data_IF_087598592175
#
_entry.id   IF_087598592175
#
_cell.length_a   1.000
_cell.length_b   1.000
_cell.length_c   1.000
_cell.angle_alpha   90.00
_cell.angle_beta   90.00
_cell.angle_gamma   90.00
#
_symmetry.space_group_name_H-M   'P 1'
#
loop_
_entity.id
_entity.type
_entity.pdbx_description
1 polymer ?
#
# COMPACT_ATOMS: atom_id res chain seq x y z
N UNK A 1 -27.69 13.06 18.80
CA UNK A 1 -27.14 14.01 18.28
C UNK A 1 -26.35 13.17 16.45
N UNK A 2 -26.84 13.92 15.51
CA UNK A 2 -26.19 13.39 14.37
C UNK A 2 -24.94 13.11 14.79
N UNK A 3 -24.10 11.85 14.35
CA UNK A 3 -22.96 11.51 14.46
C UNK A 3 -21.75 12.14 13.41
N UNK A 4 -22.03 13.48 13.49
CA UNK A 4 -20.90 13.88 12.27
C UNK A 4 -19.74 13.72 12.80
N UNK A 5 -19.03 12.30 12.95
CA UNK A 5 -17.76 11.87 13.48
C UNK A 5 -17.15 11.92 12.13
N UNK A 6 -15.40 12.44 12.15
CA UNK A 6 -14.90 12.41 10.81
C UNK A 6 -14.59 11.13 10.37
N UNK A 7 -14.19 10.92 9.10
CA UNK A 7 -14.12 9.26 8.84
C UNK A 7 -12.70 8.89 8.80
N UNK A 8 -12.99 7.72 9.34
CA UNK A 8 -11.26 6.82 9.76
C UNK A 8 -10.78 5.98 8.77
N UNK A 9 -11.38 6.11 7.51
CA UNK A 9 -11.12 5.53 6.23
C UNK A 9 -10.84 6.34 5.05
N UNK A 10 -9.24 6.28 4.06
CA UNK A 10 -8.80 7.27 3.45
C UNK A 10 -9.89 7.58 2.40
N UNK A 11 -11.08 6.92 1.84
CA UNK A 11 -11.59 7.49 0.72
C UNK A 11 -13.00 7.82 1.33
N UNK A 12 -13.45 7.68 2.47
CA UNK A 12 -14.83 8.40 2.62
C UNK A 12 -13.92 9.81 3.50
N UNK A 13 -12.94 9.79 3.92
CA UNK A 13 -11.94 11.14 4.46
C UNK A 13 -11.88 12.38 3.14
N UNK A 14 -11.67 11.59 1.91
CA UNK A 14 -11.50 12.34 0.75
C UNK A 14 -12.91 12.75 -0.12
N UNK A 15 -13.84 12.12 0.01
CA UNK A 15 -15.46 12.39 0.08
C UNK A 15 -15.78 13.64 0.65
N UNK A 16 -15.45 13.67 1.98
CA UNK A 16 -15.58 14.67 3.07
C UNK A 16 -15.38 15.56 2.95
N UNK A 17 -14.12 15.81 2.27
CA UNK A 17 -13.03 16.84 2.00
C UNK A 17 -13.87 17.49 0.70
N UNK A 18 -14.09 17.34 -0.01
CA UNK A 18 -14.38 17.54 -1.61
C UNK A 18 -16.06 17.58 -1.25
N UNK A 19 -16.61 17.62 -0.65
CA UNK A 19 -17.77 18.20 -0.16
C UNK A 19 -17.67 19.14 0.74
N UNK A 20 -16.66 19.06 1.60
CA UNK A 20 -16.66 20.39 2.50
C UNK A 20 -15.84 21.79 1.85
N UNK A 21 -15.11 20.91 0.61
CA UNK A 21 -14.51 21.98 -0.29
C UNK A 21 -15.57 22.50 -0.89
N UNK A 22 -16.22 22.24 -1.65
CA UNK A 22 -17.72 22.43 -2.63
C UNK A 22 -18.42 23.13 -1.52
N UNK A 23 -19.08 22.74 -0.57
CA UNK A 23 -19.36 23.74 0.19
C UNK A 23 -19.41 24.76 0.67
N UNK A 24 -17.63 25.13 0.79
CA UNK A 24 -17.04 26.56 1.64
C UNK A 24 -17.25 27.51 0.35
N UNK A 25 -16.65 26.74 -0.90
CA UNK A 25 -16.83 27.43 -2.49
C UNK A 25 -18.20 27.96 -1.98
N UNK A 26 -19.66 27.62 -2.13
CA UNK A 26 -20.29 27.97 -2.56
C UNK A 26 -20.76 29.51 -1.01
N UNK A 27 -20.95 28.93 0.10
CA UNK A 27 -21.38 29.35 1.66
C UNK A 27 -20.19 30.17 2.04
N UNK A 28 -18.70 29.71 2.03
CA UNK A 28 -17.67 30.90 3.41
C UNK A 28 -18.15 31.84 3.21
N UNK A 29 -18.45 32.88 2.31
CA UNK A 29 -19.24 34.64 2.54
C UNK A 29 -20.13 34.46 3.51
N UNK A 30 -21.42 33.50 3.57
CA UNK A 30 -22.60 33.44 3.83
C UNK A 30 -22.61 33.11 5.32
N UNK A 31 -21.93 31.68 5.35
CA UNK A 31 -21.75 31.51 6.69
C UNK A 31 -20.39 32.06 7.46
N UNK A 32 -19.75 33.17 7.00
CA UNK A 32 -18.41 33.81 7.38
C UNK A 32 -17.14 32.95 8.31
N UNK A 33 -16.86 32.24 7.45
CA UNK A 33 -15.96 30.70 8.06
C UNK A 33 -14.92 31.69 7.53
N UNK A 34 -13.46 31.32 8.64
CA UNK A 34 -12.41 32.23 9.07
C UNK A 34 -11.17 31.42 8.77
N UNK A 35 -11.38 30.29 9.62
CA UNK A 35 -9.92 29.14 9.65
C UNK A 35 -10.65 27.99 8.82
N UNK A 36 -11.50 27.22 8.16
CA UNK A 36 -11.54 26.51 7.26
C UNK A 36 -12.08 27.14 6.26
N UNK A 37 -11.33 28.28 4.97
CA UNK A 37 -11.72 28.15 4.26
C UNK A 37 -11.60 27.55 3.02
N UNK A 38 -12.70 27.19 1.95
CA UNK A 38 -12.29 26.87 0.99
C UNK A 38 -10.60 26.32 0.38
N UNK A 39 -9.88 27.41 0.52
CA UNK A 39 -8.56 27.52 -0.35
C UNK A 39 -8.02 26.75 1.09
N UNK A 40 -8.29 26.66 2.30
CA UNK A 40 -7.30 25.86 3.18
C UNK A 40 -8.01 24.06 3.29
N UNK A 41 -8.87 24.04 2.71
CA UNK A 41 -9.47 22.37 2.61
C UNK A 41 -9.10 21.83 1.35
N UNK A 42 -8.95 22.77 0.50
CA UNK A 42 -8.81 22.10 -0.68
C UNK A 42 -6.79 22.04 -1.05
N UNK A 43 -6.37 22.58 -0.18
CA UNK A 43 -5.32 22.76 0.21
C UNK A 43 -4.70 20.81 0.99
N UNK A 44 -5.79 21.00 1.62
CA UNK A 44 -5.15 19.48 2.34
C UNK A 44 -5.83 18.79 1.68
N UNK A 45 -6.72 18.73 1.15
CA UNK A 45 -7.09 17.45 -0.08
C UNK A 45 -6.18 17.31 -1.01
N UNK A 46 -5.70 18.29 -2.02
CA UNK A 46 -4.97 18.17 -3.11
C UNK A 46 -3.80 17.79 -2.67
N UNK A 47 -3.26 18.15 -1.31
CA UNK A 47 -1.74 17.14 -1.00
C UNK A 47 -2.20 15.47 -0.36
N UNK A 48 -3.51 15.02 -0.26
CA UNK A 48 -3.43 13.68 -0.57
C UNK A 48 -4.18 13.07 -1.74
N UNK A 49 -4.69 13.42 -2.77
CA UNK A 49 -5.03 13.01 -3.82
C UNK A 49 -3.90 13.55 -5.15
N UNK A 50 -3.51 14.55 -4.59
CA UNK A 50 -3.08 15.39 -6.10
C UNK A 50 -3.66 16.35 -6.92
N UNK A 51 -3.13 16.88 -7.73
CA UNK A 51 -3.79 17.97 -8.84
C UNK A 51 -3.72 17.03 -10.26
N UNK A 52 -4.54 16.92 -11.00
CA UNK A 52 -4.62 16.64 -12.21
C UNK A 52 -3.89 17.34 -13.16
N UNK A 53 -3.54 16.78 -14.50
CA UNK A 53 -2.88 17.84 -14.93
C UNK A 53 -3.95 18.89 -15.67
N UNK A 54 -3.18 20.26 -16.22
CA UNK A 54 -3.97 21.13 -16.53
C UNK A 54 -4.43 20.27 -18.34
N UNK A 55 -5.34 21.36 -19.00
CA UNK A 55 -5.39 21.50 -20.24
C UNK A 55 -3.84 21.06 -21.38
N UNK A 56 -4.01 20.16 -21.85
CA UNK A 56 -2.77 19.74 -22.77
C UNK A 56 -1.49 19.14 -22.00
N UNK A 57 -1.62 18.62 -20.73
CA UNK A 57 -0.55 18.44 -19.58
C UNK A 57 0.21 19.80 -18.91
N UNK A 58 -1.04 21.15 -18.90
CA UNK A 58 0.29 21.73 -18.59
C UNK A 58 -0.81 23.20 -17.46
N UNK A 59 -0.32 23.02 -16.05
CA UNK A 59 0.78 22.23 -15.54
C UNK A 59 0.93 20.92 -15.58
N UNK A 60 2.02 19.70 -15.45
CA UNK A 60 2.25 18.28 -14.67
C UNK A 60 1.15 18.28 -13.82
N UNK A 61 0.38 16.82 -13.94
CA UNK A 61 -0.04 16.30 -13.17
C UNK A 61 0.68 16.54 -12.08
N UNK A 62 0.69 17.04 -10.51
CA UNK A 62 1.15 16.59 -9.26
C UNK A 62 0.56 15.53 -8.28
N UNK A 63 1.47 14.49 -8.53
CA UNK A 63 0.79 13.08 -7.92
C UNK A 63 0.75 13.66 -5.97
N UNK A 64 -0.29 13.09 -5.25
CA UNK A 64 -1.11 13.01 -4.16
C UNK A 64 0.13 12.08 -3.45
N UNK A 65 0.15 12.41 -1.99
CA UNK A 65 0.59 11.75 -0.41
C UNK A 65 0.26 9.76 -0.80
N UNK A 66 -0.78 9.92 -1.50
CA UNK A 66 -1.12 8.10 -1.63
C UNK A 66 -0.52 7.01 -2.59
N UNK A 67 -0.16 8.38 -4.42
CA UNK A 67 0.32 8.00 -5.19
C UNK A 67 1.76 7.75 -4.71
N UNK A 68 2.11 8.40 -4.63
CA UNK A 68 3.93 8.63 -4.03
C UNK A 68 4.07 7.19 -2.91
N UNK A 69 3.18 7.18 -2.18
CA UNK A 69 3.66 5.75 -1.68
C UNK A 69 3.30 4.61 -2.08
N UNK A 70 1.99 4.84 -2.53
CA UNK A 70 2.49 3.38 -3.69
C UNK A 70 3.56 3.05 -4.63
N UNK A 71 4.11 4.74 -5.26
CA UNK A 71 5.12 4.57 -5.88
C UNK A 71 6.54 3.59 -5.47
N UNK A 72 6.59 4.22 -3.98
CA UNK A 72 7.63 4.06 -2.95
C UNK A 72 7.38 2.66 -2.79
N UNK A 73 6.45 1.76 -2.64
CA UNK A 73 6.27 0.54 -2.18
C UNK A 73 6.92 -0.65 -3.04
N UNK A 74 6.29 -0.08 -4.26
CA UNK A 74 6.86 -0.46 -5.73
C UNK A 74 8.30 -1.03 -5.52
N UNK A 75 8.66 0.41 -5.72
CA UNK A 75 9.86 0.53 -6.27
C UNK A 75 10.99 -0.37 -5.09
N UNK A 76 10.46 -0.21 -3.73
CA UNK A 76 10.92 -1.07 -2.51
C UNK A 76 10.99 -2.64 -3.29
N UNK A 77 10.05 -2.67 -3.56
CA UNK A 77 9.44 -4.04 -4.37
C UNK A 77 10.86 -4.49 -5.57
N UNK A 78 10.36 -3.51 -6.65
CA UNK A 78 11.95 -3.51 -7.73
C UNK A 78 13.22 -3.65 -6.80
N UNK A 79 13.57 -2.70 -6.19
CA UNK A 79 15.26 -3.01 -5.63
C UNK A 79 15.43 -3.94 -4.45
N UNK A 80 14.87 -4.89 -4.04
CA UNK A 80 14.75 -6.50 -3.07
C UNK A 80 14.99 -7.28 -4.19
N UNK A 81 14.19 -7.34 -5.18
CA UNK A 81 14.23 -8.02 -6.19
C UNK A 81 15.44 -8.00 -7.08
N UNK A 82 16.01 -6.85 -7.52
CA UNK A 82 17.16 -6.19 -8.15
C UNK A 82 18.72 -7.20 -7.27
N UNK A 83 17.85 -6.52 -5.74
CA UNK A 83 19.71 -7.28 -4.74
C UNK A 83 19.63 -8.83 -5.00
N UNK A 84 18.47 -9.47 -5.19
CA UNK A 84 18.23 -11.09 -4.67
C UNK A 84 19.10 -11.52 -6.39
N UNK A 85 18.18 -10.49 -7.89
CA UNK A 85 18.93 -11.51 -9.00
C UNK A 85 20.40 -10.75 -9.07
N UNK A 86 21.11 -9.69 -8.59
CA UNK A 86 22.81 -9.84 -8.47
C UNK A 86 23.49 -10.96 -7.60
N UNK A 87 22.80 -11.00 -6.84
CA UNK A 87 23.41 -11.92 -5.69
C UNK A 87 23.74 -13.58 -6.18
N UNK A 88 21.96 -13.91 -6.83
CA UNK A 88 22.16 -14.74 -7.61
C UNK A 88 23.02 -15.31 -8.87
N UNK A 89 23.64 -14.11 -9.83
CA UNK A 89 24.37 -14.01 -10.22
C UNK A 89 26.03 -14.25 -9.54
N UNK A 90 25.82 -13.10 -8.36
CA UNK A 90 27.71 -13.04 -8.05
C UNK A 90 28.06 -14.82 -7.09
N UNK A 91 26.67 -15.51 -7.10
CA UNK A 91 27.00 -16.38 -6.27
C UNK A 91 27.51 -17.46 -7.47
N UNK A 92 26.84 -17.32 -8.74
CA UNK A 92 26.78 -18.74 -9.54
C UNK A 92 28.54 -18.15 -10.35
N UNK A 93 28.66 -17.03 -10.25
CA UNK A 93 30.41 -16.32 -10.29
C UNK A 93 31.20 -17.37 -9.42
N UNK A 94 30.91 -17.05 -8.23
CA UNK A 94 31.99 -17.64 -6.89
C UNK A 94 32.27 -19.07 -7.25
N UNK A 95 30.84 -19.57 -7.59
CA UNK A 95 30.75 -20.89 -7.90
C UNK A 95 32.01 -21.05 -8.56
N UNK A 96 31.48 -20.91 -10.01
CA UNK A 96 32.33 -21.25 -10.87
C UNK A 96 34.22 -20.74 -11.11
N UNK A 97 34.27 -19.60 -10.45
CA UNK A 97 35.48 -19.27 -10.23
C UNK A 97 36.20 -20.35 -8.86
N UNK A 98 35.69 -20.62 -8.03
CA UNK A 98 36.11 -21.84 -7.31
C UNK A 98 36.03 -23.18 -8.09
N UNK A 99 35.50 -23.26 -8.74
CA UNK A 99 35.41 -24.47 -9.87
C UNK A 99 36.40 -24.32 -10.53
N UNK A 100 37.28 -23.58 -11.32
CA UNK A 100 38.71 -23.11 -11.68
C UNK A 100 39.73 -23.50 -10.81
N UNK A 101 39.65 -23.25 -9.62
CA UNK A 101 40.83 -23.26 -8.68
C UNK A 101 40.78 -24.49 -8.28
N UNK A 102 39.80 -25.36 -7.82
CA UNK A 102 40.31 -26.32 -7.39
C UNK A 102 41.52 -27.63 -8.00
N UNK A 103 41.72 -27.35 -9.44
CA UNK A 103 42.79 -28.21 -9.76
C UNK A 103 43.87 -27.46 -8.74
N UNK A 104 44.16 -26.89 -8.07
CA UNK A 104 45.29 -25.90 -8.04
C UNK A 104 45.29 -25.69 -6.47
N UNK A 105 44.38 -25.47 -5.59
CA UNK A 105 43.94 -25.24 -4.48
C UNK A 105 43.56 -26.62 -3.86
N UNK A 106 42.97 -27.52 -4.46
CA UNK A 106 42.29 -28.74 -3.81
C UNK A 106 40.84 -28.56 -3.83
N UNK A 107 40.55 -30.13 -4.17
CA UNK A 107 39.11 -30.22 -4.14
C UNK A 107 38.33 -29.79 -3.20
N UNK A 108 38.41 -29.80 -2.03
CA UNK A 108 37.96 -29.60 -0.28
C UNK A 108 38.94 -28.51 0.03
N UNK A 109 38.48 -27.33 1.32
CA UNK A 109 38.88 -26.74 1.86
C UNK A 109 39.80 -27.56 2.52
N UNK A 110 41.32 -26.56 2.50
CA UNK A 110 42.70 -26.97 3.17
C UNK A 110 43.50 -25.96 3.51
N UNK A 111 44.41 -25.52 4.18
CA UNK A 111 44.99 -24.53 4.16
C UNK A 111 45.46 -23.55 3.12
N UNK A 112 45.60 -24.21 1.46
CA UNK A 112 46.37 -23.84 0.32
C UNK A 112 44.75 -22.35 0.16
N UNK A 113 44.01 -22.94 0.35
CA UNK A 113 42.50 -21.66 0.62
C UNK A 113 43.07 -20.61 1.05
N UNK A 114 43.80 -20.46 2.18
CA UNK A 114 44.53 -19.35 2.88
C UNK A 114 44.64 -18.35 1.63
N UNK A 115 45.19 -18.56 0.67
CA UNK A 115 45.74 -18.06 -0.66
C UNK A 115 45.06 -17.32 -1.02
N UNK A 116 43.83 -17.43 -1.67
CA UNK A 116 42.64 -17.39 -2.02
C UNK A 116 41.52 -16.15 -0.57
N UNK A 117 41.85 -16.10 0.36
CA UNK A 117 41.54 -15.47 1.51
C UNK A 117 40.59 -16.32 2.63
N UNK A 118 39.99 -17.23 1.73
CA UNK A 118 39.35 -18.27 2.12
C UNK A 118 39.76 -18.75 4.06
N UNK A 119 40.13 -18.63 4.95
CA UNK A 119 40.26 -18.49 6.29
C UNK A 119 39.02 -18.97 6.77
N UNK A 120 37.62 -19.28 6.85
CA UNK A 120 36.75 -19.33 7.40
C UNK A 120 36.23 -21.19 7.39
N UNK A 121 37.67 -21.41 7.14
CA UNK A 121 37.40 -23.63 6.71
C UNK A 121 36.22 -23.96 6.26
N UNK A 122 35.73 -23.40 5.08
CA UNK A 122 34.93 -23.49 4.09
C UNK A 122 35.08 -22.93 2.50
N UNK A 123 34.62 -23.43 1.46
CA UNK A 123 34.90 -22.86 0.27
C UNK A 123 33.41 -23.00 -0.30
N UNK A 124 32.33 -22.91 1.19
CA UNK A 124 30.86 -22.88 0.49
C UNK A 124 30.77 -21.44 0.31
N UNK A 125 30.01 -21.33 -0.81
CA UNK A 125 29.41 -19.52 -1.55
C UNK A 125 28.09 -19.51 -0.42
N UNK A 126 28.48 -18.39 0.29
CA UNK A 126 27.30 -17.69 1.33
C UNK A 126 26.35 -17.03 0.37
N UNK A 127 24.98 -16.85 0.61
CA UNK A 127 23.67 -16.20 0.02
C UNK A 127 24.01 -14.75 -0.53
N UNK A 128 24.68 -14.11 0.36
CA UNK A 128 25.38 -12.50 -0.38
C UNK A 128 27.27 -13.12 -0.67
N UNK A 129 27.38 -13.01 -1.58
CA UNK A 129 28.51 -13.72 -2.17
C UNK A 129 29.59 -12.30 -2.09
N UNK A 130 29.35 -11.19 -1.78
CA UNK A 130 29.79 -9.78 -1.75
C UNK A 130 31.83 -9.92 -1.15
N UNK A 131 32.00 -10.52 0.02
CA UNK A 131 33.01 -10.60 0.50
C UNK A 131 33.80 -11.70 -0.03
N UNK A 132 33.24 -12.58 -0.89
CA UNK A 132 34.29 -13.89 -1.43
C UNK A 132 34.39 -13.37 -2.75
N UNK A 133 33.81 -12.31 -3.77
CA UNK A 133 33.91 -12.12 -4.91
C UNK A 133 35.03 -10.91 -4.82
N UNK A 134 35.15 -10.25 -3.59
CA UNK A 134 36.23 -9.05 -3.07
C UNK A 134 37.59 -10.39 -2.68
N UNK A 135 37.50 -11.22 -2.26
CA UNK A 135 38.66 -12.36 -2.20
C UNK A 135 39.49 -12.85 -3.57
N UNK A 136 38.11 -13.10 -3.77
CA UNK A 136 38.34 -13.56 -5.07
C UNK A 136 39.00 -12.68 -6.55
N UNK A 137 38.69 -11.86 -5.92
CA UNK A 137 39.52 -10.24 -7.09
C UNK A 137 40.82 -10.24 -6.57
N UNK A 138 41.14 -10.51 -5.19
CA UNK A 138 42.61 -10.46 -4.80
C UNK A 138 43.41 -10.99 -5.07
N UNK A 139 43.02 -12.20 -5.26
CA UNK A 139 43.42 -13.71 -5.63
C UNK A 139 44.16 -13.54 -6.82
N UNK A 140 43.23 -13.41 -7.94
CA UNK A 140 43.19 -13.10 -9.48
C UNK A 140 43.93 -11.89 -9.87
N UNK A 141 43.93 -11.34 -9.07
CA UNK A 141 45.30 -10.02 -9.57
C UNK A 141 46.54 -10.18 -9.24
N UNK A 142 46.86 -11.25 -8.37
CA UNK A 142 47.89 -11.53 -7.06
C UNK A 142 48.41 -12.96 -8.38
N UNK A 143 47.66 -13.49 -9.11
CA UNK A 143 47.64 -14.93 -9.60
C UNK A 143 47.18 -14.08 -11.62
N UNK A 144 47.79 -13.64 -12.20
CA UNK A 144 46.60 -13.52 -13.47
C UNK A 144 46.98 -14.80 -14.19
N UNK A 145 47.91 -15.64 -14.02
CA UNK A 145 47.87 -17.01 -14.52
C UNK A 145 46.80 -18.53 -14.57
N UNK A 146 46.03 -17.61 -13.44
CA UNK A 146 44.90 -18.39 -12.88
C UNK A 146 43.49 -17.53 -13.76
N UNK A 147 43.20 -16.79 -14.19
CA UNK A 147 42.35 -16.13 -14.76
C UNK A 147 42.06 -16.89 -15.92
N UNK A 148 40.41 -17.27 -16.01
CA UNK A 148 39.75 -18.47 -17.04
C UNK A 148 38.47 -17.20 -17.57
N UNK A 149 39.56 -17.18 -18.67
CA UNK A 149 38.18 -16.08 -19.72
C UNK A 149 36.87 -16.49 -19.87
N UNK A 150 36.70 -17.46 -19.64
CA UNK A 150 35.13 -18.27 -20.27
C UNK A 150 35.24 -19.49 -20.35
N UNK A 151 34.23 -19.93 -19.13
CA UNK A 151 33.90 -20.96 -18.45
C UNK A 151 32.09 -21.04 -18.78
N UNK A 152 31.99 -21.87 -19.46
CA UNK A 152 30.59 -21.89 -20.01
C UNK A 152 29.90 -20.25 -20.11
N UNK A 153 30.42 -19.28 -20.76
CA UNK A 153 29.30 -18.17 -20.67
C UNK A 153 30.08 -17.19 -19.44
N UNK A 154 31.05 -17.71 -18.42
CA UNK A 154 31.23 -16.92 -17.41
C UNK A 154 32.81 -16.74 -16.95
N UNK A 155 33.23 -14.98 -16.81
CA UNK A 155 34.54 -14.72 -16.40
C UNK A 155 35.13 -15.07 -15.82
N UNK A 156 36.24 -16.17 -15.26
CA UNK A 156 36.39 -16.23 -13.63
C UNK A 156 38.19 -15.25 -14.31
N UNK A 157 37.66 -14.01 -13.29
CA UNK A 157 38.74 -12.88 -13.53
C UNK A 157 39.07 -12.04 -12.26
N UNK A 158 39.89 -11.54 -12.52
CA UNK A 158 39.66 -10.20 -11.19
C UNK A 158 38.65 -8.98 -11.29
N UNK A 159 38.70 -8.88 -12.93
CA UNK A 159 37.45 -8.01 -13.45
C UNK A 159 36.15 -8.19 -13.39
N UNK A 160 35.86 -9.46 -13.33
CA UNK A 160 34.54 -9.94 -13.21
C UNK A 160 33.78 -10.12 -11.78
N UNK A 161 34.97 -10.28 -11.09
CA UNK A 161 34.62 -10.99 -9.84
C UNK A 161 34.21 -9.31 -8.61
N UNK A 162 35.42 -7.93 -9.68
CA UNK A 162 35.04 -6.91 -8.92
C UNK A 162 33.39 -6.18 -8.94
N UNK A 163 33.19 -6.08 -11.02
CA UNK A 163 31.80 -5.69 -11.11
C UNK A 163 30.63 -6.30 -10.54
N UNK A 164 30.72 -7.58 -10.55
CA UNK A 164 30.00 -8.60 -9.42
C UNK A 164 30.01 -7.93 -7.88
N UNK A 165 30.93 -8.00 -7.18
CA UNK A 165 30.82 -7.28 -5.87
C UNK A 165 30.29 -6.19 -6.27
N UNK A 166 30.31 -4.94 -6.84
CA UNK A 166 30.41 -3.63 -7.07
C UNK A 166 28.58 -3.59 -7.53
N UNK A 167 28.26 -4.47 -8.02
CA UNK A 167 27.07 -4.61 -8.28
C UNK A 167 26.08 -5.12 -7.15
N UNK A 168 26.03 -6.09 -6.34
CA UNK A 168 25.88 -6.32 -5.24
C UNK A 168 25.54 -5.00 -4.10
N UNK A 169 27.05 -4.43 -4.14
CA UNK A 169 26.87 -3.13 -2.96
C UNK A 169 26.35 -2.14 -3.77
N UNK A 170 25.97 -1.63 -5.14
CA UNK A 170 24.84 -1.01 -5.39
C UNK A 170 23.23 -1.09 -5.22
N UNK A 171 23.56 -2.40 -5.38
CA UNK A 171 22.04 -2.91 -5.70
C UNK A 171 21.67 -3.42 -3.66
N UNK A 172 22.66 -3.27 -2.86
CA UNK A 172 22.34 -3.48 -1.35
C UNK A 172 21.94 -1.92 -0.95
N UNK A 173 22.76 -0.67 -1.38
CA UNK A 173 22.73 0.48 -1.36
C UNK A 173 21.04 0.78 -1.55
N UNK A 174 20.90 0.94 -2.70
CA UNK A 174 19.42 1.14 -3.63
C UNK A 174 18.34 0.13 -2.48
N UNK A 175 18.35 -0.71 -2.53
CA UNK A 175 17.48 -1.49 -1.60
C UNK A 175 17.12 -0.99 -0.03
N UNK A 176 18.11 -0.97 0.63
CA UNK A 176 18.33 -0.10 1.95
C UNK A 176 17.72 1.85 1.75
N UNK A 177 17.61 2.31 0.62
CA UNK A 177 17.57 3.37 0.45
C UNK A 177 15.74 3.56 -0.05
N UNK A 178 15.80 2.52 -0.94
CA UNK A 178 14.04 2.33 -1.11
C UNK A 178 13.29 2.15 0.32
N UNK A 179 13.74 1.42 1.11
CA UNK A 179 13.43 0.60 2.17
C UNK A 179 12.78 2.33 3.15
N UNK A 180 13.85 2.89 2.94
CA UNK A 180 14.25 4.44 4.08
C UNK A 180 13.09 5.76 2.81
N UNK A 181 12.41 5.05 1.66
CA UNK A 181 11.81 6.12 1.09
C UNK A 181 10.01 5.57 1.57
N UNK A 182 10.15 4.21 1.45
CA UNK A 182 8.73 3.56 1.68
C UNK A 182 8.37 4.16 3.16
N UNK A 183 9.23 3.95 4.19
CA UNK A 183 8.83 4.30 5.66
C UNK A 183 8.12 6.32 5.67
N UNK A 184 9.71 6.67 4.60
CA UNK A 184 9.03 8.31 4.78
C UNK A 184 7.65 8.37 3.59
N UNK A 185 7.49 8.20 2.59
CA UNK A 185 6.10 7.86 2.37
C UNK A 185 5.23 7.69 2.70
N UNK A 186 5.02 6.57 3.63
CA UNK A 186 4.27 5.85 4.53
C UNK A 186 3.67 7.26 5.53
N UNK A 187 4.97 7.72 6.46
CA UNK A 187 4.69 8.46 7.05
C UNK A 187 4.09 9.96 6.70
N UNK A 188 4.66 10.36 5.82
CA UNK A 188 3.63 11.49 5.25
C UNK A 188 2.49 11.55 4.97
N UNK A 189 2.14 10.38 4.07
CA UNK A 189 0.72 10.05 3.98
C UNK A 189 -0.25 9.97 5.19
N UNK A 190 0.12 9.19 6.46
CA UNK A 190 -0.16 9.23 7.85
C UNK A 190 -0.42 10.73 8.40
N UNK A 191 0.59 11.48 8.36
CA UNK A 191 0.12 12.88 8.63
C UNK A 191 -0.74 13.58 7.83
N UNK A 192 -0.54 13.76 6.23
CA UNK A 192 -1.53 14.14 5.65
C UNK A 192 -2.94 13.90 6.16
N UNK A 193 -3.52 12.23 6.40
CA UNK A 193 -4.99 12.13 6.74
C UNK A 193 -5.09 12.50 8.01
N UNK A 194 -3.99 12.74 9.02
CA UNK A 194 -4.46 13.72 9.98
C UNK A 194 -4.93 14.99 10.34
N UNK A 195 -3.67 15.90 9.14
CA UNK A 195 -4.19 17.48 8.37
C UNK A 195 -5.57 17.29 8.34
N UNK A 196 -6.18 16.26 7.51
CA UNK A 196 -7.57 15.88 6.62
C UNK A 196 -8.48 15.73 7.74
N UNK A 197 -8.32 15.30 8.75
CA UNK A 197 -9.01 14.83 9.95
C UNK A 197 -9.57 15.85 11.01
N UNK A 198 -8.26 16.62 11.28
CA UNK A 198 -8.20 17.92 11.85
C UNK A 198 -8.65 18.89 10.93
N UNK A 199 -8.47 19.40 9.86
CA UNK A 199 -9.15 20.02 8.91
C UNK A 199 -11.24 19.91 9.14
N UNK A 200 -11.29 18.43 8.96
CA UNK A 200 -12.81 18.46 9.05
C UNK A 200 -13.26 18.99 10.77
N UNK A 201 -12.88 18.36 11.00
CA UNK A 201 -12.95 18.33 12.69
C UNK A 201 -13.17 19.74 12.75
N UNK A 202 -12.00 20.67 12.52
CA UNK A 202 -11.93 21.89 12.38
C UNK A 202 -13.19 22.65 12.05
N UNK A 203 -13.75 22.21 10.95
CA UNK A 203 -14.55 22.92 10.10
C UNK A 203 -15.72 22.42 11.06
N UNK A 204 -16.27 21.41 11.18
CA UNK A 204 -17.10 20.98 11.75
C UNK A 204 -17.84 22.22 13.39
N UNK A 205 -16.50 21.95 13.83
CA UNK A 205 -16.59 23.05 15.02
C UNK A 205 -17.17 24.40 15.18
N UNK A 206 -16.33 24.98 13.61
CA UNK A 206 -16.49 26.45 13.14
C UNK A 206 -17.97 26.36 12.90
N UNK A 207 -18.73 25.59 12.00
CA UNK A 207 -19.96 25.57 11.53
C UNK A 207 -20.82 25.74 12.59
N UNK A 208 -20.09 25.11 13.92
CA UNK A 208 -21.56 24.90 14.74
C UNK A 208 -21.23 26.07 15.78
N UNK A 209 -20.52 27.01 15.70
CA UNK A 209 -20.90 28.38 15.82
C UNK A 209 -21.26 30.01 15.27
N UNK A 210 -21.42 29.18 14.08
CA UNK A 210 -21.92 30.31 12.78
C UNK A 210 -23.52 29.81 12.17
N UNK A 211 -23.40 28.44 12.12
CA UNK A 211 -25.24 28.03 11.57
C UNK A 211 -25.79 27.28 12.28
N UNK A 212 -27.30 27.04 12.29
CA UNK A 212 -28.03 26.63 13.47
C UNK A 212 -28.27 25.22 13.43
N UNK A 213 -28.26 24.44 14.26
CA UNK A 213 -28.61 22.66 14.65
C UNK A 213 -29.28 22.25 13.50
N UNK A 214 -30.26 23.14 12.93
CA UNK A 214 -31.43 22.57 11.54
C UNK A 214 -31.22 23.07 10.06
N UNK A 215 -29.76 23.88 10.08
CA UNK A 215 -29.93 24.73 9.18
C UNK A 215 -29.26 23.80 8.12
N UNK A 216 -30.09 24.05 6.81
CA UNK A 216 -29.79 22.80 5.38
C UNK A 216 -27.91 22.74 5.40
N UNK A 217 -27.24 23.84 5.32
CA UNK A 217 -26.40 24.09 4.81
C UNK A 217 -25.29 23.25 5.41
N UNK A 218 -25.61 22.57 6.74
CA UNK A 218 -24.53 21.16 7.04
C UNK A 218 -24.42 20.46 6.25
N UNK A 219 -25.48 20.25 4.73
CA UNK A 219 -25.18 19.01 4.33
C UNK A 219 -24.66 19.60 2.98
N UNK A 220 -24.54 20.74 2.85
CA UNK A 220 -23.95 21.61 1.83
C UNK A 220 -22.54 21.23 1.88
N UNK A 221 -21.98 21.22 3.10
CA UNK A 221 -20.58 20.78 3.69
C UNK A 221 -20.31 19.39 4.03
N UNK A 222 -21.36 18.65 3.88
CA UNK A 222 -21.12 17.12 3.90
C UNK A 222 -20.86 16.68 4.93
N UNK A 223 -21.55 17.64 5.78
CA UNK A 223 -22.25 17.03 7.36
C UNK A 223 -23.48 16.68 7.39
N UNK A 224 -24.25 15.81 9.01
CA UNK A 224 -25.85 15.70 8.58
C UNK A 224 -26.03 17.02 9.66
N UNK A 225 -27.39 17.63 9.90
CA UNK A 225 -28.20 18.77 10.55
C UNK A 225 -28.03 18.11 12.03
N UNK A 226 -27.25 18.55 12.94
CA UNK A 226 -27.11 18.20 14.30
C UNK A 226 -28.30 18.26 15.10
N UNK A 227 -29.46 18.90 14.69
CA UNK A 227 -30.85 18.72 15.41
C UNK A 227 -31.61 17.87 14.49
N UNK A 228 -31.49 17.36 13.35
CA UNK A 228 -31.98 16.27 12.45
C UNK A 228 -30.98 15.45 12.20
N UNK A 229 -30.74 14.44 12.93
CA UNK A 229 -30.04 13.27 12.71
C UNK A 229 -30.57 12.70 11.70
N UNK A 230 -30.44 11.61 10.51
CA UNK A 230 -31.27 11.12 9.56
C UNK A 230 -30.15 9.64 9.54
N UNK A 231 -30.70 8.33 9.22
CA UNK A 231 -30.17 7.04 8.83
C UNK A 231 -29.02 7.19 7.81
N UNK A 232 -28.12 6.62 7.66
CA UNK A 232 -27.21 6.48 6.08
C UNK A 232 -28.17 6.64 4.85
N UNK A 233 -27.47 6.80 3.74
CA UNK A 233 -27.94 6.43 2.56
C UNK A 233 -27.86 4.81 2.53
N UNK A 234 -28.29 4.46 1.23
CA UNK A 234 -28.40 3.03 1.32
C UNK A 234 -27.07 2.46 0.19
N UNK A 235 -25.89 2.11 0.86
CA UNK A 235 -24.69 1.34 -0.02
C UNK A 235 -25.35 1.38 -1.56
N UNK A 236 -24.26 2.00 -2.58
CA UNK A 236 -24.08 1.10 -3.84
C UNK A 236 -23.25 0.06 -4.44
N UNK A 237 -23.57 -0.31 -5.39
CA UNK A 237 -22.24 -0.90 -6.28
C UNK A 237 -21.85 -2.13 -5.44
N UNK A 238 -22.81 -2.41 -5.05
CA UNK A 238 -22.34 -3.90 -3.89
C UNK A 238 -21.82 -5.42 -5.13
N UNK A 239 -20.53 -5.63 -4.55
CA UNK A 239 -20.12 -6.78 -5.69
C UNK A 239 -19.55 -7.30 -4.61
N UNK A 240 -19.36 -8.83 -5.37
CA UNK A 240 -18.86 -9.79 -4.12
C UNK A 240 -17.91 -10.93 -5.39
N UNK A 241 -16.62 -11.52 -4.67
CA UNK A 241 -15.40 -12.29 -5.44
C UNK A 241 -15.21 -13.19 -4.49
N UNK A 242 -15.16 -14.19 -5.04
CA UNK A 242 -14.89 -15.84 -4.69
C UNK A 242 -13.58 -15.29 -4.83
N UNK A 243 -13.19 -15.90 -3.08
CA UNK A 243 -11.81 -16.43 -2.58
C UNK A 243 -11.11 -17.34 -3.92
N UNK A 244 -9.63 -18.21 -3.11
CA UNK A 244 -9.26 -18.96 -4.02
C UNK A 244 -9.81 -20.41 -3.86
N UNK A 245 -10.22 -21.20 -4.65
CA UNK A 245 -11.10 -22.92 -5.03
C UNK A 245 -10.76 -23.02 -3.14
N UNK A 246 -11.63 -23.78 -2.84
CA UNK A 246 -11.57 -24.45 -1.69
C UNK A 246 -11.16 -23.49 -0.18
N UNK A 247 -11.04 -22.08 -0.12
CA UNK A 247 -11.06 -21.21 0.99
C UNK A 247 -12.11 -21.11 1.37
N UNK A 248 -13.73 -20.96 0.80
CA UNK A 248 -14.50 -20.99 1.64
C UNK A 248 -15.12 -19.61 2.10
N UNK A 249 -14.11 -18.72 1.24
CA UNK A 249 -14.39 -17.17 1.25
C UNK A 249 -14.82 -16.08 0.57
N UNK A 250 -15.76 -15.51 0.46
CA UNK A 250 -15.88 -13.93 -0.46
C UNK A 250 -15.34 -13.15 0.17
N UNK A 251 -14.84 -12.34 -1.16
CA UNK A 251 -14.57 -10.89 -0.94
C UNK A 251 -15.21 -9.86 -1.41
N UNK A 252 -16.32 -9.09 -0.53
CA UNK A 252 -17.73 -8.37 -0.40
C UNK A 252 -17.01 -6.94 -0.49
N UNK A 253 -17.29 -5.66 -1.67
CA UNK A 253 -17.05 -4.56 -1.68
C UNK A 253 -18.24 -4.33 -2.06
N UNK A 254 -18.12 -2.65 -1.56
CA UNK A 254 -19.78 -1.67 -1.85
C UNK A 254 -18.97 -0.60 -1.78
N UNK A 255 -19.19 0.47 -2.68
CA UNK A 255 -19.58 1.50 -2.59
C UNK A 255 -20.14 2.78 -1.14
N UNK A 256 -18.67 3.54 -1.16
CA UNK A 256 -19.65 4.22 0.14
C UNK A 256 -20.68 4.71 0.41
N UNK A 257 -21.22 5.04 1.28
CA UNK A 257 -22.57 5.25 1.80
C UNK A 257 -22.45 6.59 2.28
N UNK A 258 -23.58 8.13 2.23
CA UNK A 258 -23.18 9.07 2.65
C UNK A 258 -23.48 9.19 4.16
N UNK A 259 -23.21 9.95 5.01
CA UNK A 259 -23.46 9.67 6.61
C UNK A 259 -23.39 7.94 7.22
N UNK A 260 -22.71 6.92 6.37
CA UNK A 260 -22.15 5.74 7.09
C UNK A 260 -20.84 6.25 8.38
N UNK A 261 -20.79 5.14 9.27
CA UNK A 261 -19.51 5.62 10.01
C UNK A 261 -19.32 4.04 10.10
N UNK A 262 -20.14 3.49 9.48
CA UNK A 262 -19.42 1.64 10.07
C UNK A 262 -21.25 1.14 8.35
N UNK A 263 -20.70 -0.17 8.30
CA UNK A 263 -21.61 -0.79 7.30
C UNK A 263 -21.57 -2.45 8.59
N UNK A 264 -22.81 -2.96 8.00
CA UNK A 264 -23.18 -4.33 8.26
C UNK A 264 -23.19 -5.24 6.79
N UNK A 265 -22.59 -5.96 6.81
CA UNK A 265 -22.96 -6.94 5.65
C UNK A 265 -23.32 -8.23 6.61
N UNK A 266 -24.40 -8.83 5.89
CA UNK A 266 -25.20 -10.29 5.95
C UNK A 266 -25.42 -10.84 4.65
N UNK A 267 -25.06 -12.28 5.02
CA UNK A 267 -25.17 -13.33 4.13
C UNK A 267 -26.04 -14.03 4.59
N UNK A 268 -26.88 -14.39 3.98
CA UNK A 268 -27.94 -15.55 3.84
C UNK A 268 -27.71 -16.86 2.74
N UNK A 269 -28.40 -17.89 3.42
CA UNK A 269 -28.38 -19.01 2.49
C UNK A 269 -30.02 -18.61 1.57
N UNK A 270 -30.32 -19.47 0.66
CA UNK A 270 -31.50 -19.29 -0.24
C UNK A 270 -32.82 -19.60 0.64
N UNK A 271 -32.84 -19.87 2.36
CA UNK A 271 -33.84 -20.31 2.89
C UNK A 271 -34.15 -19.23 3.53
N UNK A 272 -32.81 -18.36 3.37
CA UNK A 272 -33.39 -16.84 4.57
C UNK A 272 -32.35 -17.21 5.70
N UNK A 273 -31.36 -18.31 6.20
CA UNK A 273 -31.06 -18.59 7.43
C UNK A 273 -29.64 -17.67 7.21
N UNK A 274 -29.39 -17.01 8.34
CA UNK A 274 -28.27 -15.99 8.43
C UNK A 274 -27.64 -16.93 8.31
N UNK A 275 -26.12 -16.84 7.36
CA UNK A 275 -24.76 -17.63 7.30
C UNK A 275 -23.85 -16.81 8.23
N UNK A 276 -23.73 -15.25 7.74
CA UNK A 276 -22.79 -14.27 8.31
C UNK A 276 -23.38 -13.03 8.36
N UNK A 277 -22.83 -12.24 9.58
CA UNK A 277 -23.17 -10.82 9.96
C UNK A 277 -22.08 -10.28 10.64
N UNK A 278 -21.29 -9.53 9.36
CA UNK A 278 -20.09 -8.66 9.90
C UNK A 278 -20.28 -7.41 10.04
N UNK A 279 -19.80 -6.39 11.20
CA UNK A 279 -19.56 -5.47 10.76
C UNK A 279 -18.48 -4.54 11.00
N UNK A 280 -18.22 -3.42 9.55
CA UNK A 280 -16.97 -2.99 9.57
C UNK A 280 -17.14 -1.49 9.13
N UNK A 281 -16.00 -0.89 8.93
CA UNK A 281 -15.83 0.56 9.25
C UNK A 281 -15.57 0.87 8.03
N UNK A 282 -15.10 -0.20 7.24
CA UNK A 282 -14.81 -0.51 5.54
C UNK A 282 -15.71 -0.49 4.88
N UNK A 283 -15.42 0.23 3.50
CA UNK A 283 -16.09 -0.52 2.09
C UNK A 283 -15.74 -1.64 1.79
N UNK A 284 -15.57 -2.11 2.62
CA UNK A 284 -15.26 -3.66 1.73
C UNK A 284 -14.86 -4.55 3.08
N UNK A 285 -15.22 -6.41 2.64
CA UNK A 285 -15.04 -7.31 4.05
C UNK A 285 -15.15 -8.52 3.65
N UNK A 286 -14.29 -8.85 4.00
CA UNK A 286 -14.06 -10.65 3.72
C UNK A 286 -14.35 -11.32 4.51
N UNK A 287 -15.63 -12.31 4.41
CA UNK A 287 -16.67 -13.24 4.84
C UNK A 287 -16.13 -14.83 4.66
N UNK A 288 -15.50 -15.12 5.97
CA UNK A 288 -15.35 -16.50 5.57
C UNK A 288 -15.95 -17.64 6.17
N UNK A 289 -15.62 -18.94 5.80
CA UNK A 289 -16.33 -20.55 6.48
C UNK A 289 -17.66 -20.45 5.98
N UNK A 290 -17.54 -19.81 4.88
CA UNK A 290 -19.23 -20.21 4.43
C UNK A 290 -19.46 -21.46 3.62
N UNK A 291 -20.61 -22.66 3.68
CA UNK A 291 -20.88 -23.56 3.00
C UNK A 291 -20.08 -23.77 1.42
N UNK A 292 -19.38 -24.54 1.41
CA UNK A 292 -18.38 -24.40 -0.27
C UNK A 292 -19.81 -25.27 -0.81
N UNK A 293 -20.14 -24.63 -2.20
CA UNK A 293 -20.50 -24.84 -3.12
C UNK A 293 -22.08 -23.92 -3.08
N UNK A 294 -22.09 -23.85 -2.19
CA UNK A 294 -23.50 -22.88 -2.19
C UNK A 294 -23.36 -21.72 -2.84
N UNK A 295 -25.03 -21.38 -3.03
CA UNK A 295 -25.25 -20.21 -3.64
C UNK A 295 -25.70 -19.17 -2.48
N UNK A 296 -25.13 -18.24 -1.81
CA UNK A 296 -25.42 -17.21 -0.91
C UNK A 296 -26.18 -16.05 -1.24
N UNK A 297 -27.20 -15.29 -0.58
CA UNK A 297 -27.57 -14.20 -0.55
C UNK A 297 -26.82 -12.98 0.10
N UNK A 298 -26.15 -12.07 -0.89
CA UNK A 298 -26.00 -10.82 0.48
C UNK A 298 -26.34 -9.39 0.27
N UNK A 299 -26.21 -9.07 1.03
CA UNK A 299 -26.61 -7.41 1.46
C UNK A 299 -26.00 -6.35 2.18
N UNK A 300 -25.80 -5.46 1.82
CA UNK A 300 -25.67 -4.28 3.01
C UNK A 300 -26.25 -3.29 3.22
N UNK A 301 -25.86 -2.56 4.51
CA UNK A 301 -26.43 -1.96 4.83
C UNK A 301 -25.70 -0.42 5.65
N UNK A 302 -25.91 0.14 5.07
CA UNK A 302 -24.65 1.49 5.81
C UNK A 302 -25.42 1.71 7.45
N UNK A 303 -24.49 2.27 8.33
CA UNK A 303 -24.80 2.70 9.81
C UNK A 303 -24.31 3.51 10.54
N UNK A 304 -24.93 4.53 11.43
CA UNK A 304 -24.49 5.17 12.26
C UNK A 304 -25.33 5.49 13.63
N UNK A 305 -24.83 6.73 14.42
CA UNK A 305 -25.53 6.23 15.37
C UNK A 305 -26.98 6.72 15.64
N UNK A 306 -27.61 7.46 14.49
CA UNK A 306 -29.16 7.54 14.46
C UNK A 306 -29.96 6.28 14.15
N UNK A 307 -29.04 4.86 12.97
CA UNK A 307 -29.60 3.86 12.73
C UNK A 307 -29.13 3.32 11.66
N UNK A 308 -29.70 2.30 10.91
CA UNK A 308 -28.97 1.38 9.92
C UNK A 308 -30.33 1.91 9.06
N UNK A 309 -29.16 2.37 7.49
CA UNK A 309 -30.01 2.44 6.15
C UNK A 309 -30.72 0.88 5.62
N UNK A 310 -31.65 1.33 4.61
CA UNK A 310 -32.80 0.32 4.30
C UNK A 310 -30.99 -0.86 3.32
N UNK A 311 -31.36 -2.07 3.65
CA UNK A 311 -29.88 -3.05 2.72
C UNK A 311 -30.55 -2.29 1.45
N UNK A 312 -28.84 -2.72 0.67
CA UNK A 312 -28.76 -2.79 -0.79
C UNK A 312 -29.81 -4.25 -1.20
N UNK A 313 -29.84 -3.40 -2.74
CA UNK A 313 -30.75 -4.68 -3.61
C UNK A 313 -29.38 -6.08 -3.24
N UNK A 314 -29.87 -7.32 -2.96
CA UNK A 314 -29.29 -8.43 -2.75
C UNK A 314 -28.85 -8.83 -3.67
N UNK A 315 -27.47 -9.17 -3.83
CA UNK A 315 -26.88 -10.15 -5.06
C UNK A 315 -26.36 -11.25 -4.28
N UNK A 316 -26.27 -12.54 -5.47
CA UNK A 316 -26.08 -14.13 -5.14
C UNK A 316 -24.73 -14.23 -5.53
N UNK A 317 -23.94 -15.53 -4.69
CA UNK A 317 -22.63 -15.20 -5.15
C UNK A 317 -22.35 -16.89 -4.22
N UNK A 318 -21.67 -17.52 -5.49
CA UNK A 318 -21.05 -18.89 -5.32
C UNK A 318 -19.93 -19.10 -4.48
N UNK A 319 -20.17 -19.47 -2.77
CA UNK A 319 -19.24 -19.77 -1.85
C UNK A 319 -17.76 -21.06 -2.79
N UNK A 320 -16.59 -20.40 -2.78
CA UNK A 320 -16.03 -21.53 -3.45
C UNK A 320 -15.17 -22.78 -2.83
#
# INVERSE_FOLDING_TARGET
MASNEIPQSYDPLVELLEDAADGAHQHEVAVKLKQNTEAAIRADLEALIGKPAGPNGIPPAVPGLKALWNTAKANKTAMTAALRTVSSNGRTLAMTCIGTLKPFLGQQWNSTWNAAGFTGRSIAVPGNPMTMLQQLRAYYAANPGREVPNVNGIACTAAACEAAAQAISTAQSASNQSNTDAGNAHAALQAGIAAGRARASGLREELAKLIEDNDERWLAFGFEMPGAPSTPEVPENLVATPGAPGSRSLFVDWGDARRATGYRARVTDAAGNELANVLTQDSEVVIPNLPAGVTVNITVSARNATGESQPTAPITAVAP
#
